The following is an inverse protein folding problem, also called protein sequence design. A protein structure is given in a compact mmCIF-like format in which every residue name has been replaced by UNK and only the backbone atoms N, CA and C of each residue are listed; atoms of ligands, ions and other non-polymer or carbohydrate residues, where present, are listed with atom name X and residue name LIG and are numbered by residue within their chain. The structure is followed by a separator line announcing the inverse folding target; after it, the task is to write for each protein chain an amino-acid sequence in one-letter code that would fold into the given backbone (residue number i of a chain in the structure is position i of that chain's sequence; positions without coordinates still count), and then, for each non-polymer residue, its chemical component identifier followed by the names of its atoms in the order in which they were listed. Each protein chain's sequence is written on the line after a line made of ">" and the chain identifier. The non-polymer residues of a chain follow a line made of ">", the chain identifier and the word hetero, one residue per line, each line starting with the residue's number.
data_IF_963243572147
#
_entry.id   IF_963243572147
#
_cell.length_a   1.000
_cell.length_b   1.000
_cell.length_c   1.000
_cell.angle_alpha   90.00
_cell.angle_beta   90.00
_cell.angle_gamma   90.00
#
_symmetry.space_group_name_H-M   'P 1'
#
loop_
_entity.id
_entity.type
_entity.pdbx_description
1 polymer ?
#
# COMPACT_ATOMS: atom_id res chain seq x y z
N UNK A 1 -13.79 2.07 3.37
CA UNK A 1 -14.87 1.61 2.49
C UNK A 1 -14.97 2.38 1.28
N UNK A 2 -14.67 1.48 0.44
CA UNK A 2 -15.13 1.92 -1.07
C UNK A 2 -16.21 1.60 -2.37
N UNK A 3 -16.42 2.30 -2.85
CA UNK A 3 -17.69 2.05 -3.61
C UNK A 3 -17.34 0.81 -4.43
N UNK A 4 -18.43 0.01 -5.05
CA UNK A 4 -18.44 -1.13 -6.03
C UNK A 4 -18.06 -0.24 -7.11
N UNK A 5 -17.27 -0.17 -8.13
CA UNK A 5 -16.64 0.70 -9.53
C UNK A 5 -15.77 1.46 -9.04
N UNK A 6 -15.72 1.96 -7.93
CA UNK A 6 -14.43 2.80 -8.11
C UNK A 6 -13.14 2.13 -8.54
N UNK A 7 -12.60 3.17 -9.07
CA UNK A 7 -11.58 2.55 -10.20
C UNK A 7 -9.99 2.76 -9.12
N UNK A 8 -9.06 2.24 -10.08
CA UNK A 8 -7.83 2.20 -9.07
C UNK A 8 -7.26 3.74 -8.82
N UNK A 9 -7.07 4.49 -10.09
CA UNK A 9 -6.20 5.55 -9.83
C UNK A 9 -7.28 6.59 -8.74
N UNK A 10 -8.52 6.29 -8.59
CA UNK A 10 -9.26 7.31 -7.73
C UNK A 10 -9.03 6.77 -6.47
N UNK A 11 -8.85 5.43 -6.27
CA UNK A 11 -8.86 5.14 -4.72
C UNK A 11 -7.54 5.27 -4.47
N UNK A 12 -5.85 5.27 -5.16
CA UNK A 12 -5.19 6.51 -5.09
C UNK A 12 -5.13 7.36 -4.63
N UNK A 13 -5.44 8.21 -5.13
CA UNK A 13 -6.18 9.51 -4.97
C UNK A 13 -7.10 9.62 -3.88
N UNK A 14 -7.63 8.90 -3.05
CA UNK A 14 -8.21 9.50 -2.13
C UNK A 14 -7.33 9.20 -1.08
N UNK A 15 -6.26 8.71 -0.61
CA UNK A 15 -5.08 8.85 0.03
C UNK A 15 -4.37 10.49 0.01
N UNK A 16 -4.79 12.01 -0.59
CA UNK A 16 -4.66 12.88 -0.48
C UNK A 16 -5.99 13.19 0.12
N UNK A 17 -7.42 13.37 0.30
CA UNK A 17 -8.18 13.26 0.99
C UNK A 17 -8.88 12.75 2.15
N UNK A 18 -7.81 12.63 3.23
CA UNK A 18 -7.88 11.82 4.36
C UNK A 18 -8.86 11.99 5.09
N UNK A 19 -9.26 13.45 5.06
CA UNK A 19 -10.18 13.61 6.14
C UNK A 19 -11.68 13.75 5.63
N UNK A 20 -12.48 13.67 6.86
CA UNK A 20 -13.78 12.98 6.99
C UNK A 20 -14.69 13.50 6.17
N UNK A 21 -14.90 12.98 5.08
CA UNK A 21 -16.34 13.76 4.46
C UNK A 21 -15.83 15.51 3.59
N UNK A 22 -14.67 15.16 3.67
CA UNK A 22 -14.09 16.94 2.80
C UNK A 22 -13.37 16.41 1.88
N UNK A 23 -13.47 16.53 0.63
CA UNK A 23 -12.42 16.26 -0.35
C UNK A 23 -13.22 17.32 -2.05
N UNK A 24 -12.10 18.13 -2.31
CA UNK A 24 -12.31 18.52 -3.41
C UNK A 24 -12.05 17.55 -4.54
N UNK A 25 -12.33 18.01 -5.95
CA UNK A 25 -11.90 17.78 -6.99
C UNK A 25 -10.69 17.37 -7.19
N UNK A 26 -9.75 16.06 -7.66
CA UNK A 26 -8.80 16.18 -7.36
C UNK A 26 -7.78 17.07 -8.49
N UNK A 27 -6.60 17.28 -8.17
CA UNK A 27 -6.08 18.42 -8.80
C UNK A 27 -4.96 17.59 -10.30
N UNK A 28 -4.77 17.97 -11.32
CA UNK A 28 -3.71 17.37 -11.71
C UNK A 28 -2.15 16.58 -11.75
N UNK A 29 -1.76 17.77 -10.64
CA UNK A 29 -0.66 17.14 -10.08
C UNK A 29 -0.69 15.63 -8.71
N UNK A 30 -2.19 15.81 -8.24
CA UNK A 30 -2.43 14.81 -7.69
C UNK A 30 -2.65 13.48 -8.84
N UNK A 31 -3.39 13.56 -9.51
CA UNK A 31 -3.66 12.59 -10.88
C UNK A 31 -2.24 11.91 -11.06
N UNK A 32 -1.50 12.87 -11.81
CA UNK A 32 -0.03 12.29 -12.22
C UNK A 32 0.55 11.62 -11.15
N UNK A 33 0.67 12.05 -9.79
CA UNK A 33 1.41 11.32 -8.82
C UNK A 33 1.02 9.98 -8.65
N UNK A 34 -0.70 9.81 -8.57
CA UNK A 34 -1.48 8.38 -8.62
C UNK A 34 -1.45 7.78 -9.69
N UNK A 35 -0.75 8.33 -10.63
CA UNK A 35 -0.28 7.28 -12.37
C UNK A 35 1.15 7.14 -11.96
N UNK A 36 1.72 7.63 -11.35
CA UNK A 36 3.50 7.23 -11.15
C UNK A 36 3.07 5.96 -10.14
N UNK A 37 2.01 6.43 -9.00
CA UNK A 37 1.94 4.77 -8.33
C UNK A 37 1.67 3.94 -9.28
N UNK A 38 0.81 3.72 -10.16
CA UNK A 38 0.05 2.55 -10.95
C UNK A 38 1.58 1.95 -12.17
N UNK A 39 2.29 3.54 -12.19
CA UNK A 39 3.25 2.57 -13.31
C UNK A 39 4.10 1.70 -12.36
N UNK A 40 4.74 1.95 -11.16
CA UNK A 40 5.42 1.37 -10.36
C UNK A 40 4.67 0.08 -10.17
N UNK A 41 3.35 0.16 -10.06
CA UNK A 41 2.55 -1.44 -9.58
C UNK A 41 2.47 -2.24 -10.69
N UNK A 42 2.90 -1.56 -11.97
CA UNK A 42 2.91 -2.31 -13.38
C UNK A 42 1.08 -2.60 -13.43
N UNK A 43 0.57 -1.29 -12.86
CA UNK A 43 -1.12 -1.59 -13.52
C UNK A 43 -1.61 -0.13 -13.88
N UNK A 44 -0.85 0.62 -14.84
CA UNK A 44 -1.27 1.70 -15.78
C UNK A 44 -2.20 1.36 -16.42
N UNK A 45 -2.36 0.08 -17.21
CA UNK A 45 -3.29 -0.40 -18.25
C UNK A 45 -4.72 -0.47 -17.90
N UNK A 46 -4.61 -0.65 -16.17
CA UNK A 46 -5.96 -1.44 -15.27
C UNK A 46 -6.34 0.04 -14.52
N UNK A 47 -5.80 1.51 -14.47
CA UNK A 47 -6.15 2.41 -13.80
C UNK A 47 -7.70 2.56 -13.73
N UNK A 48 -8.34 2.56 -14.56
CA UNK A 48 -10.05 2.75 -14.40
C UNK A 48 -10.61 1.34 -14.22
N UNK A 49 -9.95 0.28 -14.00
CA UNK A 49 -10.46 -0.93 -13.02
C UNK A 49 -11.42 -0.82 -12.00
N UNK A 50 -12.35 -1.53 -11.83
CA UNK A 50 -12.94 -1.48 -10.17
C UNK A 50 -11.89 -2.25 -9.33
N UNK A 51 -11.55 -1.29 -8.12
CA UNK A 51 -10.76 -1.64 -7.14
C UNK A 51 -11.09 -3.29 -6.63
N UNK A 52 -12.91 -3.50 -6.38
CA UNK A 52 -12.99 -4.16 -5.30
C UNK A 52 -12.91 -5.93 -6.81
N UNK A 53 -12.59 -5.03 -7.91
CA UNK A 53 -12.88 -6.59 -8.36
C UNK A 53 -11.34 -7.50 -8.73
N UNK A 54 -10.36 -6.35 -8.37
CA UNK A 54 -9.15 -7.03 -7.97
C UNK A 54 -9.14 -8.29 -6.65
N UNK A 55 -7.73 -9.05 -7.31
CA UNK A 55 -7.64 -9.82 -6.11
C UNK A 55 -6.81 -9.28 -5.00
N UNK A 56 -6.83 -10.25 -4.18
CA UNK A 56 -6.36 -9.83 -2.31
C UNK A 56 -4.77 -9.14 -2.45
N UNK A 57 -4.13 -9.80 -3.34
CA UNK A 57 -2.93 -9.36 -3.39
C UNK A 57 -2.56 -7.65 -4.17
N UNK A 58 -3.41 -7.47 -5.15
CA UNK A 58 -3.18 -6.51 -6.08
C UNK A 58 -4.01 -5.54 -5.48
N UNK A 59 -5.12 -5.68 -4.52
CA UNK A 59 -6.09 -4.70 -3.71
C UNK A 59 -4.58 -4.36 -2.60
N UNK A 60 -3.71 -4.58 -1.85
CA UNK A 60 -2.71 -4.41 -0.87
C UNK A 60 -1.65 -3.46 -1.55
N UNK A 61 -1.49 -4.11 -2.89
CA UNK A 61 -0.66 -2.84 -3.71
C UNK A 61 -1.14 -1.57 -3.60
N UNK A 62 -2.34 -1.63 -3.95
CA UNK A 62 -3.08 -0.30 -4.08
C UNK A 62 -3.20 0.09 -3.16
N UNK A 63 -3.57 -0.48 -2.25
CA UNK A 63 -4.39 0.64 -0.97
C UNK A 63 -2.69 1.21 0.09
N UNK A 64 -1.15 -0.08 0.16
CA UNK A 64 -0.06 0.69 0.26
C UNK A 64 0.15 1.82 -0.66
N UNK A 65 -0.09 1.82 -2.06
CA UNK A 65 0.57 3.07 -2.40
C UNK A 65 -0.52 4.28 -2.14
N UNK A 66 -1.40 4.04 -2.01
CA UNK A 66 -2.88 5.34 -1.60
C UNK A 66 -2.28 6.01 0.10
N UNK A 67 -1.46 5.01 0.94
CA UNK A 67 -1.32 5.31 2.07
C UNK A 67 0.15 6.26 1.70
N UNK A 68 1.21 5.89 0.56
CA UNK A 68 2.20 6.79 0.46
C UNK A 68 2.06 7.88 -0.56
N UNK A 69 0.72 8.24 -0.55
CA UNK A 69 0.47 9.48 -1.77
C UNK A 69 0.74 10.66 -1.31
N UNK A 70 1.24 10.76 0.19
CA UNK A 70 0.95 12.33 0.74
C UNK A 70 2.57 12.14 1.49
N UNK A 71 3.24 11.23 0.94
CA UNK A 71 4.71 11.41 1.99
C UNK A 71 4.96 10.72 3.53
N UNK A 72 3.91 9.90 3.95
CA UNK A 72 4.13 10.29 5.33
C UNK A 72 5.38 10.02 6.02
N UNK A 73 5.60 10.34 6.90
CA UNK A 73 6.47 10.43 7.81
C UNK A 73 6.76 8.56 8.58
N UNK A 74 5.77 8.15 8.48
CA UNK A 74 5.81 7.07 9.22
C UNK A 74 4.72 6.30 8.66
N UNK A 75 4.98 4.92 8.18
CA UNK A 75 4.04 3.84 7.33
C UNK A 75 4.04 2.46 8.66
N UNK A 76 2.41 2.33 8.93
CA UNK A 76 2.42 1.39 9.94
C UNK A 76 1.65 0.26 9.18
N UNK A 77 2.34 -0.62 9.00
CA UNK A 77 1.31 -2.06 8.01
C UNK A 77 1.23 -3.37 9.12
N UNK A 78 0.33 -3.60 9.54
CA UNK A 78 -0.19 -4.69 10.27
C UNK A 78 -0.26 -5.81 9.51
N UNK A 79 0.42 -6.84 9.50
CA UNK A 79 0.51 -7.70 8.68
C UNK A 79 0.02 -8.23 7.48
N UNK A 80 0.86 -6.86 6.90
CA UNK A 80 0.04 -6.52 5.62
C UNK A 80 0.35 -7.95 4.30
N UNK A 81 0.80 -9.13 4.45
CA UNK A 81 0.75 -10.37 3.84
C UNK A 81 -0.10 -11.36 4.19
N UNK A 82 -1.00 -11.41 5.27
CA UNK A 82 -2.14 -12.30 5.91
C UNK A 82 -2.96 -12.61 4.68
N UNK A 83 -2.81 -13.80 4.44
CA UNK A 83 -3.81 -14.27 3.42
C UNK A 83 -3.82 -14.46 1.93
N UNK A 84 -2.18 -13.85 1.92
CA UNK A 84 -1.90 -13.92 0.18
C UNK A 84 -1.05 -15.10 -0.10
N UNK A 85 -1.02 -15.78 -1.34
CA UNK A 85 -0.03 -16.92 -1.68
C UNK A 85 1.30 -16.22 -2.01
N UNK A 86 2.04 -17.30 -2.17
CA UNK A 86 3.31 -16.73 -2.19
C UNK A 86 3.69 -15.89 -3.13
N UNK A 87 3.31 -16.09 -4.26
CA UNK A 87 3.60 -14.68 -5.38
C UNK A 87 2.87 -13.41 -5.09
N UNK A 88 1.63 -13.21 -4.50
CA UNK A 88 1.40 -11.69 -4.30
C UNK A 88 1.94 -11.54 -2.87
N UNK A 89 2.75 -12.35 -2.02
CA UNK A 89 3.63 -11.82 -0.81
C UNK A 89 4.62 -11.40 -1.43
N UNK A 90 5.50 -12.24 -2.12
CA UNK A 90 7.04 -11.58 -2.85
C UNK A 90 6.32 -10.39 -3.39
N UNK A 91 5.03 -10.22 -4.38
CA UNK A 91 5.03 -8.58 -4.63
C UNK A 91 5.27 -7.81 -3.55
N UNK A 92 4.52 -8.17 -2.51
CA UNK A 92 3.76 -6.87 -1.43
C UNK A 92 5.32 -6.64 -0.59
N UNK A 93 6.00 -7.54 -0.24
CA UNK A 93 7.53 -7.69 0.17
C UNK A 93 8.39 -6.19 -0.76
N UNK A 94 8.54 -6.51 -1.85
CA UNK A 94 9.09 -6.36 -2.78
C UNK A 94 8.48 -4.92 -2.99
N UNK A 95 7.46 -3.80 -2.99
CA UNK A 95 6.98 -2.96 -2.81
C UNK A 95 7.64 -2.47 -1.84
N UNK A 96 7.53 -2.88 -0.39
CA UNK A 96 7.95 -2.52 0.68
C UNK A 96 9.56 -2.20 0.59
N UNK A 97 9.78 -2.91 0.35
CA UNK A 97 11.46 -2.66 0.13
C UNK A 97 11.85 -1.78 -0.59
N UNK A 98 10.62 -1.57 -1.29
CA UNK A 98 11.43 -0.32 -2.47
C UNK A 98 11.01 1.11 -1.74
N UNK A 99 9.83 0.99 -0.79
CA UNK A 99 9.53 2.12 0.25
C UNK A 99 10.76 2.28 0.65
N UNK A 100 11.45 1.30 1.27
CA UNK A 100 11.89 1.50 2.22
C UNK A 100 13.06 2.02 1.80
N UNK A 101 13.66 1.53 0.71
CA UNK A 101 14.68 2.02 -0.06
C UNK A 101 15.40 3.70 -0.74
N UNK A 102 13.80 3.48 -1.20
CA UNK A 102 13.63 4.94 -2.05
C UNK A 102 13.43 6.51 -1.19
N UNK A 103 12.07 6.19 -0.41
CA UNK A 103 11.53 7.20 -0.11
C UNK A 103 12.30 7.54 1.51
N UNK A 104 12.07 8.33 2.19
CA UNK A 104 12.59 9.06 3.84
C UNK A 104 11.10 8.38 4.78
N UNK A 105 10.28 7.33 4.21
CA UNK A 105 9.14 7.46 5.36
C UNK A 105 9.93 6.07 5.44
N UNK A 106 9.60 5.91 7.18
CA UNK A 106 10.02 5.11 8.09
C UNK A 106 9.13 3.91 8.54
N UNK A 107 8.84 3.07 7.97
CA UNK A 107 8.26 1.54 7.62
C UNK A 107 8.23 0.97 9.26
N UNK A 108 6.78 0.79 9.80
CA UNK A 108 6.86 -0.04 11.15
C UNK A 108 6.15 -1.29 10.49
N UNK A 109 6.75 -2.82 10.27
CA UNK A 109 5.97 -3.78 9.66
C UNK A 109 5.81 -4.91 10.87
N UNK A 110 4.26 -4.94 11.30
CA UNK A 110 4.33 -5.30 12.19
C UNK A 110 3.67 -7.16 11.53
N UNK A 111 4.36 -8.18 12.07
CA UNK A 111 3.96 -9.07 11.95
C UNK A 111 3.75 -10.46 13.11
N UNK A 112 3.12 -11.64 12.29
CA UNK A 112 3.34 -12.30 13.75
C UNK A 112 3.67 -13.76 13.36
N UNK A 113 4.53 -13.52 12.25
CA UNK A 113 5.75 -14.84 11.36
C UNK A 113 6.98 -14.11 11.13
N UNK A 114 7.89 -15.37 11.59
CA UNK A 114 9.03 -14.54 11.36
C UNK A 114 9.84 -14.84 10.05
N UNK A 115 8.68 -15.36 9.23
CA UNK A 115 9.19 -15.74 7.77
C UNK A 115 9.53 -14.47 6.86
N UNK A 116 8.40 -13.60 7.24
CA UNK A 116 8.14 -12.50 5.92
C UNK A 116 9.23 -11.52 6.60
N UNK A 117 10.25 -11.62 6.23
CA UNK A 117 11.67 -10.52 6.54
C UNK A 117 12.01 -9.71 5.23
N UNK A 118 12.46 -8.43 5.51
CA UNK A 118 12.26 -7.43 4.68
C UNK A 118 13.64 -6.79 4.76
N UNK A 119 14.45 -6.48 3.49
CA UNK A 119 16.02 -5.85 3.85
C UNK A 119 15.51 -4.40 3.65
N UNK A 120 16.38 -3.98 4.22
CA UNK A 120 16.02 -2.01 3.58
C UNK A 120 14.98 -1.86 4.95
N UNK A 121 14.26 -2.53 6.19
CA UNK A 121 13.02 -2.17 6.54
C UNK A 121 13.69 -1.22 7.98
N UNK A 122 12.71 -0.37 8.41
CA UNK A 122 13.70 1.07 8.84
C UNK A 122 12.99 0.07 10.29
N UNK A 123 11.88 -0.67 10.82
CA UNK A 123 11.57 -1.04 11.71
C UNK A 123 10.68 -2.38 11.83
N UNK A 124 11.34 -3.27 12.36
CA UNK A 124 10.28 -4.75 12.22
C UNK A 124 9.88 -5.19 13.40
N UNK A 125 8.34 -5.13 13.92
CA UNK A 125 8.16 -5.72 15.24
C UNK A 125 7.14 -7.43 14.72
N UNK A 126 8.16 -8.63 15.84
CA UNK A 126 7.10 -9.31 15.40
C UNK A 126 6.40 -9.42 16.23
N UNK A 127 5.27 -9.93 16.47
CA UNK A 127 4.06 -10.98 17.17
C UNK A 127 3.92 -11.89 17.08
N UNK A 128 3.60 -13.12 18.33
CA UNK A 128 3.54 -14.22 17.78
C UNK A 128 2.31 -14.42 19.30
N UNK A 129 1.65 -15.67 19.55
CA UNK A 129 0.62 -16.00 20.44
C UNK A 129 1.22 -15.91 21.97
N UNK A 130 2.41 -16.66 21.75
CA UNK A 130 3.48 -17.25 23.26
C UNK A 130 4.45 -16.18 23.69
N UNK A 131 4.50 -14.98 22.82
CA UNK A 131 5.61 -13.91 23.38
C UNK A 131 4.93 -12.48 23.76
N UNK A 132 6.20 -11.56 24.14
CA UNK A 132 6.02 -10.47 24.87
C UNK A 132 6.56 -9.57 24.19
N UNK A 133 7.93 -10.06 23.40
CA UNK A 133 8.59 -8.79 22.90
C UNK A 133 8.25 -7.93 22.31
#
# INVERSE_FOLDING_TARGET
>A
EYRVGTGLRNVIISGFFESIGLYSKSTETQKAIADDWLALLGMTARADEPFNGLSHGDQRLVLIARAMVKHPPLLILDEPCLGLDDMNRQLVLALIERICESSETAVLYVNHRTEDRIRGINKHLTLSADTTS
#
